data_IF_751665504543
#
_entry.id   IF_751665504543
#
_cell.length_a   1.000
_cell.length_b   1.000
_cell.length_c   1.000
_cell.angle_alpha   90.00
_cell.angle_beta   90.00
_cell.angle_gamma   90.00
#
_symmetry.space_group_name_H-M   'P 1'
#
loop_
_entity.id
_entity.type
_entity.pdbx_description
1 polymer ?
#
# COMPACT_ATOMS: atom_id res chain seq x y z
N UNK A 1 13.98 -5.91 -8.51
CA UNK A 1 12.65 -6.00 -8.59
C UNK A 1 11.90 -4.62 -8.29
N UNK A 2 11.47 -3.36 -8.30
CA UNK A 2 10.05 -2.97 -7.96
C UNK A 2 9.34 -3.28 -7.06
N UNK A 3 9.54 -3.07 -5.71
CA UNK A 3 8.14 -3.05 -5.03
C UNK A 3 6.74 -2.96 -5.32
N UNK A 4 5.66 -3.58 -5.39
CA UNK A 4 4.29 -3.83 -6.01
C UNK A 4 4.02 -1.92 -5.29
N UNK A 5 2.84 -2.02 -5.96
CA UNK A 5 2.40 -0.36 -6.21
C UNK A 5 3.06 0.66 -6.38
N UNK A 6 4.60 0.47 -6.81
CA UNK A 6 4.82 1.61 -7.17
C UNK A 6 5.46 1.82 -8.97
N UNK A 7 5.99 2.58 -9.12
CA UNK A 7 6.03 2.75 -10.83
C UNK A 7 5.21 3.53 -11.53
N UNK A 8 4.18 4.11 -11.16
CA UNK A 8 3.20 4.66 -11.73
C UNK A 8 3.54 5.52 -13.10
N UNK A 9 3.13 5.26 -13.89
CA UNK A 9 3.61 5.89 -15.36
C UNK A 9 2.93 7.21 -15.44
N UNK A 10 1.86 7.70 -14.48
CA UNK A 10 0.89 9.27 -14.49
C UNK A 10 1.69 10.46 -13.88
N UNK A 11 1.84 11.34 -14.90
CA UNK A 11 1.87 12.45 -14.27
C UNK A 11 1.15 13.23 -13.67
N UNK A 12 1.46 13.18 -12.15
CA UNK A 12 0.22 13.36 -10.78
C UNK A 12 -0.31 14.77 -11.33
N UNK A 13 0.34 15.36 -12.34
CA UNK A 13 -1.01 16.42 -12.72
C UNK A 13 -0.88 17.58 -11.42
N UNK A 14 -0.28 17.80 -10.67
CA UNK A 14 -0.69 18.73 -9.38
C UNK A 14 -0.90 20.16 -10.00
N UNK A 15 -0.49 20.32 -10.99
CA UNK A 15 -0.64 22.20 -11.52
C UNK A 15 -2.35 21.82 -12.04
N UNK A 16 -2.89 20.77 -11.91
CA UNK A 16 -4.13 21.28 -12.54
C UNK A 16 -5.26 21.24 -11.29
N UNK A 17 -4.89 20.56 -10.21
CA UNK A 17 -5.75 20.00 -8.85
C UNK A 17 -6.13 21.87 -8.74
N UNK A 18 -5.68 22.70 -8.31
CA UNK A 18 -6.26 24.02 -8.15
C UNK A 18 -7.01 24.79 -9.39
N UNK A 19 -6.39 24.15 -10.93
CA UNK A 19 -6.77 24.83 -11.97
C UNK A 19 -8.09 24.73 -12.40
N UNK A 20 -9.35 25.24 -12.07
CA UNK A 20 -11.17 24.76 -12.32
C UNK A 20 -10.52 24.72 -13.70
N UNK A 21 -10.36 25.95 -14.17
CA UNK A 21 -10.55 25.60 -16.01
C UNK A 21 -9.76 24.46 -16.62
N UNK A 22 -8.80 24.30 -16.34
CA UNK A 22 -7.71 22.73 -16.57
C UNK A 22 -8.27 21.69 -16.04
N UNK A 23 -8.97 21.63 -15.55
CA UNK A 23 -9.72 20.32 -14.49
C UNK A 23 -10.78 19.78 -15.27
N UNK A 24 -11.96 21.34 -15.60
CA UNK A 24 -12.86 21.09 -16.76
C UNK A 24 -12.56 21.28 -18.39
N UNK A 25 -10.98 21.42 -18.70
CA UNK A 25 -10.58 20.82 -20.00
C UNK A 25 -10.29 19.49 -19.93
N UNK A 26 -9.40 18.98 -19.00
CA UNK A 26 -9.41 17.51 -18.96
C UNK A 26 -10.65 16.51 -19.23
N UNK A 27 -11.70 16.94 -18.22
CA UNK A 27 -13.09 16.21 -17.98
C UNK A 27 -13.62 16.25 -19.52
N UNK A 28 -13.38 17.40 -20.08
CA UNK A 28 -13.92 17.34 -21.58
C UNK A 28 -13.29 16.67 -22.79
N UNK A 29 -11.84 16.22 -22.26
CA UNK A 29 -10.85 15.80 -23.44
C UNK A 29 -11.49 14.38 -23.93
N UNK A 30 -11.85 14.04 -25.15
CA UNK A 30 -12.47 13.27 -25.63
C UNK A 30 -11.29 11.92 -25.64
N UNK A 31 -9.75 12.21 -25.33
CA UNK A 31 -9.02 11.57 -25.20
C UNK A 31 -9.25 11.23 -23.41
N UNK A 32 -10.02 11.20 -22.58
CA UNK A 32 -9.71 11.39 -21.10
C UNK A 32 -10.20 10.03 -21.32
N UNK A 33 -9.56 8.98 -19.86
CA UNK A 33 -10.56 7.45 -19.70
C UNK A 33 -10.33 7.50 -17.89
N UNK A 34 -11.74 6.56 -17.75
CA UNK A 34 -11.52 6.44 -16.58
C UNK A 34 -11.38 5.35 -16.38
N UNK A 35 -10.76 4.83 -14.77
CA UNK A 35 -10.82 3.45 -14.45
C UNK A 35 -11.73 2.49 -14.27
N UNK A 36 -11.89 0.90 -14.99
CA UNK A 36 -13.53 0.50 -14.77
C UNK A 36 -13.42 -0.04 -13.24
N UNK A 37 -14.07 0.14 -12.52
CA UNK A 37 -14.19 -0.82 -11.39
C UNK A 37 -15.34 -1.40 -10.85
N UNK A 38 -15.74 -2.07 -10.21
CA UNK A 38 -16.66 -3.17 -9.90
C UNK A 38 -16.89 -2.60 -8.51
N UNK A 39 -17.64 -2.29 -7.74
CA UNK A 39 -17.39 -1.67 -6.39
C UNK A 39 -15.96 -1.16 -6.41
N UNK A 40 -15.02 -1.55 -5.17
CA UNK A 40 -13.56 -1.09 -5.49
C UNK A 40 -12.48 -1.73 -5.66
N UNK A 41 -12.85 -3.10 -6.50
CA UNK A 41 -12.20 -4.13 -7.41
C UNK A 41 -11.97 -3.53 -8.60
N UNK A 42 -10.55 -3.61 -9.17
CA UNK A 42 -10.50 -3.37 -10.49
C UNK A 42 -10.96 -4.37 -11.54
N UNK A 43 -11.55 -3.85 -12.16
CA UNK A 43 -11.74 -4.64 -13.84
C UNK A 43 -10.40 -4.76 -14.60
N UNK A 44 -10.24 -6.10 -15.03
CA UNK A 44 -8.88 -6.47 -15.67
C UNK A 44 -9.52 -6.63 -16.94
N UNK A 45 -8.77 -6.16 -18.39
CA UNK A 45 -8.89 -5.92 -19.73
C UNK A 45 -8.43 -7.59 -20.13
N UNK A 46 -9.27 -7.99 -21.34
CA UNK A 46 -9.74 -9.25 -21.46
C UNK A 46 -7.76 -9.39 -22.46
N UNK A 47 -7.21 -8.18 -23.06
CA UNK A 47 -5.71 -8.25 -23.41
C UNK A 47 -4.90 -8.41 -22.16
N UNK A 48 -5.20 -8.58 -20.92
CA UNK A 48 -4.31 -7.55 -19.67
C UNK A 48 -4.27 -6.40 -19.42
N UNK A 49 -4.02 -6.12 -17.95
CA UNK A 49 -4.20 -4.59 -17.31
C UNK A 49 -5.27 -3.83 -16.81
N UNK A 50 -5.70 -3.21 -16.53
CA UNK A 50 -6.42 -2.33 -16.19
C UNK A 50 -7.22 -1.80 -16.86
N UNK A 51 -8.76 -1.88 -17.08
CA UNK A 51 -9.40 -1.54 -17.67
C UNK A 51 -10.24 -0.27 -18.14
N UNK A 52 -9.74 0.41 -19.35
CA UNK A 52 -9.95 1.39 -19.01
C UNK A 52 -11.29 2.08 -20.02
N UNK A 53 -12.09 3.27 -19.75
CA UNK A 53 -13.75 3.24 -20.25
C UNK A 53 -13.49 4.67 -21.16
N UNK A 54 -14.12 4.70 -21.74
CA UNK A 54 -14.63 6.40 -22.08
C UNK A 54 -15.61 7.02 -21.53
N UNK A 55 -15.34 8.37 -21.44
CA UNK A 55 -15.91 9.40 -20.18
C UNK A 55 -17.51 8.92 -20.37
N UNK A 56 -17.65 8.69 -21.90
CA UNK A 56 -19.25 8.33 -22.53
C UNK A 56 -20.11 7.58 -21.50
N UNK A 57 -19.17 6.41 -21.86
CA UNK A 57 -19.85 5.55 -20.54
C UNK A 57 -19.63 5.46 -19.10
N UNK A 58 -19.95 6.73 -18.42
CA UNK A 58 -19.65 7.03 -16.85
C UNK A 58 -21.21 7.99 -16.73
N UNK A 59 -21.70 8.18 -15.57
CA UNK A 59 -22.90 8.88 -15.58
C UNK A 59 -22.45 10.00 -15.10
N UNK A 60 -23.05 10.84 -15.74
CA UNK A 60 -22.71 12.62 -15.20
C UNK A 60 -22.50 12.82 -14.44
N UNK A 61 -23.32 12.10 -13.08
CA UNK A 61 -23.70 12.79 -11.64
C UNK A 61 -22.78 12.44 -10.92
N UNK A 62 -21.75 11.11 -11.45
CA UNK A 62 -20.52 10.83 -10.51
C UNK A 62 -19.29 11.61 -10.57
N UNK A 63 -19.05 11.63 -9.21
CA UNK A 63 -18.08 12.64 -9.10
C UNK A 63 -16.60 11.59 -9.84
N UNK A 64 -15.62 12.86 -10.17
CA UNK A 64 -14.66 12.03 -10.52
C UNK A 64 -13.61 12.79 -10.28
N UNK A 65 -12.14 11.62 -9.81
CA UNK A 65 -10.58 11.45 -9.30
C UNK A 65 -9.74 11.84 -10.67
N UNK A 66 -9.07 12.75 -10.60
CA UNK A 66 -7.85 12.76 -11.65
C UNK A 66 -7.00 12.12 -11.16
N UNK A 67 -6.30 10.95 -11.74
CA UNK A 67 -5.07 10.28 -11.06
C UNK A 67 -4.33 10.85 -11.80
N UNK A 68 -3.73 11.36 -13.06
CA UNK A 68 -2.80 12.34 -13.60
C UNK A 68 -3.42 12.06 -15.04
N UNK A 69 -1.85 12.42 -15.88
CA UNK A 69 -1.65 11.87 -17.19
C UNK A 69 -0.90 11.30 -17.69
N UNK A 70 -1.27 10.39 -18.64
CA UNK A 70 -0.10 9.59 -19.41
C UNK A 70 -0.36 10.24 -20.67
N UNK A 71 1.09 10.50 -21.16
CA UNK A 71 1.23 10.99 -22.52
C UNK A 71 0.34 12.30 -22.95
N UNK A 72 -0.08 13.11 -22.03
CA UNK A 72 -1.01 14.50 -22.06
C UNK A 72 -2.63 13.92 -21.89
N UNK A 73 -2.44 12.79 -21.82
CA UNK A 73 -4.48 12.24 -21.39
C UNK A 73 -5.02 11.40 -20.33
N UNK A 74 -6.02 12.73 -20.33
CA UNK A 74 -6.44 12.35 -18.99
C UNK A 74 -6.69 10.97 -18.06
N UNK A 75 -6.52 10.73 -17.18
CA UNK A 75 -7.12 9.45 -16.51
C UNK A 75 -7.70 9.55 -15.11
N UNK A 76 -8.62 9.16 -14.91
CA UNK A 76 -9.59 9.60 -14.15
C UNK A 76 -9.67 8.07 -13.23
N UNK A 77 -10.66 8.12 -12.10
CA UNK A 77 -11.10 7.23 -11.15
C UNK A 77 -12.43 7.49 -10.79
N UNK A 78 -13.41 6.96 -11.07
CA UNK A 78 -14.91 7.26 -10.11
C UNK A 78 -14.83 7.34 -9.02
N UNK A 79 -15.55 8.32 -8.03
CA UNK A 79 -15.89 8.08 -6.82
C UNK A 79 -17.05 6.99 -6.61
N UNK A 80 -16.64 6.13 -6.19
CA UNK A 80 -17.89 4.85 -5.64
C UNK A 80 -17.71 4.98 -4.60
N UNK A 81 -18.89 4.54 -3.87
CA UNK A 81 -19.33 4.22 -2.40
C UNK A 81 -18.90 2.75 -2.41
N UNK A 82 -18.33 2.73 -1.41
CA UNK A 82 -17.80 1.02 -1.09
C UNK A 82 -16.94 1.03 0.61
N UNK A 83 -17.16 0.14 1.36
CA UNK A 83 -16.11 0.09 2.76
C UNK A 83 -14.82 -0.60 1.90
N UNK A 84 -13.55 0.22 2.45
CA UNK A 84 -12.35 -0.20 2.24
C UNK A 84 -12.52 -0.89 3.61
N UNK A 85 -11.42 -1.98 3.60
CA UNK A 85 -11.20 -2.78 4.33
C UNK A 85 -9.57 -3.32 4.11
N UNK A 86 -8.87 -3.76 5.41
CA UNK A 86 -7.59 -4.55 5.03
C UNK A 86 -8.02 -6.11 4.27
N UNK A 87 -9.33 -6.74 4.49
CA UNK A 87 -9.42 -7.92 3.64
C UNK A 87 -9.40 -7.48 1.71
N UNK A 88 -8.87 -8.49 1.33
CA UNK A 88 -8.55 -8.30 -0.34
C UNK A 88 -9.64 -9.40 -0.73
N UNK A 89 -10.27 -8.58 -1.52
CA UNK A 89 -11.43 -9.77 -2.55
C UNK A 89 -10.91 -10.69 -3.01
N UNK A 90 -11.32 -12.04 -3.20
CA UNK A 90 -10.85 -12.76 -4.56
C UNK A 90 -10.73 -12.23 -5.46
N UNK A 91 -11.16 -11.28 -5.99
CA UNK A 91 -11.16 -10.85 -7.43
C UNK A 91 -9.76 -9.60 -7.07
N UNK A 92 -9.27 -8.90 -6.17
CA UNK A 92 -8.39 -7.94 -5.67
C UNK A 92 -6.81 -9.21 -6.19
N UNK A 93 -6.86 -10.29 -5.02
CA UNK A 93 -5.95 -11.50 -5.05
C UNK A 93 -5.61 -11.90 -6.42
N UNK A 94 -6.66 -11.79 -7.55
CA UNK A 94 -6.48 -12.46 -9.22
C UNK A 94 -6.11 -11.32 -9.43
N UNK A 95 -6.19 -10.09 -9.61
CA UNK A 95 -5.93 -8.80 -10.17
C UNK A 95 -4.85 -8.55 -10.27
N UNK A 96 -4.21 -8.64 -8.59
CA UNK A 96 -2.54 -8.02 -8.41
C UNK A 96 -1.51 -9.40 -9.03
N UNK A 97 -2.39 -10.69 -9.06
CA UNK A 97 -1.20 -11.58 -9.74
C UNK A 97 -0.89 -11.10 -10.88
N UNK A 98 -2.11 -10.64 -11.53
CA UNK A 98 -1.82 -10.66 -13.27
C UNK A 98 -1.50 -9.28 -13.71
N UNK A 99 -1.90 -8.15 -12.87
CA UNK A 99 -1.49 -6.97 -13.53
C UNK A 99 -0.09 -6.35 -13.48
N UNK A 100 0.49 -5.79 -14.97
CA UNK A 100 1.31 -4.97 -14.57
C UNK A 100 1.95 -4.27 -13.25
N UNK A 101 3.34 -4.12 -12.80
CA UNK A 101 3.24 -3.13 -11.66
C UNK A 101 2.76 -1.49 -11.70
N UNK A 102 3.09 -1.23 -12.88
CA UNK A 102 2.40 0.11 -13.14
C UNK A 102 1.04 0.59 -13.06
N UNK A 103 0.41 -0.61 -13.15
CA UNK A 103 -1.34 -0.89 -13.47
C UNK A 103 -1.73 -0.95 -12.02
N UNK A 104 -0.67 -2.04 -10.95
CA UNK A 104 -0.72 -1.88 -9.93
C UNK A 104 -1.21 -0.57 -8.99
N UNK A 105 0.01 -0.03 -9.45
CA UNK A 105 0.23 1.52 -8.90
C UNK A 105 -1.02 2.20 -9.18
N UNK A 106 -1.13 2.40 -10.25
CA UNK A 106 -2.17 3.36 -10.46
C UNK A 106 -3.36 3.15 -9.71
N UNK A 107 -3.70 1.76 -9.66
CA UNK A 107 -4.85 1.42 -9.10
C UNK A 107 -4.89 0.90 -7.61
N UNK A 108 -3.78 1.23 -6.76
CA UNK A 108 -3.11 0.93 -5.79
C UNK A 108 -3.57 2.58 -4.88
N UNK A 109 -3.45 4.27 -5.64
CA UNK A 109 -3.37 5.73 -5.98
C UNK A 109 -4.86 5.80 -5.60
N UNK A 110 -5.96 5.04 -6.88
CA UNK A 110 -7.36 4.94 -7.42
C UNK A 110 -7.96 4.72 -5.68
N UNK A 111 -7.84 3.57 -5.38
CA UNK A 111 -8.12 2.41 -4.32
C UNK A 111 -8.02 3.65 -2.82
N UNK A 112 -6.51 3.85 -2.59
CA UNK A 112 -6.81 5.11 -1.18
C UNK A 112 -7.23 6.21 -1.45
N UNK A 113 -7.49 6.81 -2.47
CA UNK A 113 -7.86 8.14 -2.63
C UNK A 113 -9.80 7.82 -2.23
N UNK A 114 -10.30 6.89 -2.91
CA UNK A 114 -11.69 6.63 -2.83
C UNK A 114 -12.13 5.84 -1.38
N UNK A 115 -11.27 5.26 -0.83
CA UNK A 115 -10.95 4.88 0.43
C UNK A 115 -11.11 6.26 1.48
N UNK A 116 -10.51 6.62 1.28
CA UNK A 116 -10.38 8.21 1.79
C UNK A 116 -11.54 9.24 1.68
N UNK A 117 -11.70 9.34 0.51
CA UNK A 117 -12.91 10.06 0.41
C UNK A 117 -14.42 9.48 1.20
N UNK A 118 -14.69 8.10 1.03
CA UNK A 118 -15.61 7.17 1.48
C UNK A 118 -15.86 7.20 3.22
N UNK A 119 -14.22 7.67 3.90
CA UNK A 119 -14.11 7.57 5.08
C UNK A 119 -14.35 9.37 5.71
N UNK A 120 -14.36 9.99 4.95
CA UNK A 120 -14.18 11.43 5.34
C UNK A 120 -14.83 12.78 4.36
N UNK A 121 -16.25 12.14 4.50
CA UNK A 121 -17.82 12.81 4.49
C UNK A 121 -17.74 14.45 5.14
N UNK A 122 -17.74 13.92 6.61
CA UNK A 122 -17.51 15.24 7.55
C UNK A 122 -15.91 15.66 7.84
N UNK A 123 -16.49 16.81 8.07
CA UNK A 123 -15.19 17.81 8.58
C UNK A 123 -14.77 17.22 10.20
N UNK A 124 -13.99 16.54 9.70
CA UNK A 124 -12.79 16.39 11.24
C UNK A 124 -12.86 17.79 12.49
N UNK A 125 -12.91 19.01 12.39
CA UNK A 125 -13.01 20.10 13.03
C UNK A 125 -14.18 20.70 13.33
N UNK A 126 -15.28 20.78 12.90
CA UNK A 126 -16.58 21.12 13.44
C UNK A 126 -17.65 20.47 12.91
N UNK A 127 -17.63 19.32 12.21
CA UNK A 127 -18.78 17.89 12.10
C UNK A 127 -19.60 18.38 10.70
N UNK A 128 -19.19 19.28 10.30
CA UNK A 128 -20.19 20.26 8.43
C UNK A 128 -19.79 18.78 7.84
N UNK A 129 -20.28 19.03 6.44
CA UNK A 129 -20.23 18.21 5.86
C UNK A 129 -19.16 18.91 4.46
N UNK A 130 -18.33 17.94 3.99
CA UNK A 130 -17.75 18.12 3.26
C UNK A 130 -17.81 17.90 1.74
N UNK A 131 -16.88 18.55 0.73
CA UNK A 131 -16.79 18.30 -0.81
C UNK A 131 -15.51 18.05 -1.35
N UNK A 132 -15.47 17.27 -2.43
CA UNK A 132 -14.48 17.64 -3.10
C UNK A 132 -13.37 17.96 -3.61
N UNK A 133 -12.14 18.29 -3.51
CA UNK A 133 -11.48 19.41 -3.75
C UNK A 133 -10.58 19.51 -4.54
N UNK A 134 -9.69 19.84 -5.01
CA UNK A 134 -8.27 19.78 -5.76
C UNK A 134 -8.05 18.18 -7.05
N UNK A 135 -9.34 18.61 -7.69
CA UNK A 135 -9.69 17.25 -8.54
C UNK A 135 -9.55 15.39 -7.94
N UNK A 136 -10.14 16.05 -7.11
CA UNK A 136 -9.95 14.31 -6.01
C UNK A 136 -9.13 14.21 -5.40
N UNK A 137 -7.64 15.37 -4.99
CA UNK A 137 -7.05 15.02 -3.94
C UNK A 137 -7.23 15.50 -2.73
N UNK A 138 -8.62 16.21 -2.57
CA UNK A 138 -8.72 16.42 -1.76
C UNK A 138 -10.15 17.15 -0.89
N UNK A 139 -10.43 17.52 0.18
CA UNK A 139 -11.88 17.38 0.57
C UNK A 139 -12.18 18.96 1.66
N UNK A 140 -12.91 19.72 0.82
CA UNK A 140 -13.11 21.11 1.44
C UNK A 140 -14.62 21.19 2.39
N UNK A 141 -14.58 21.55 3.77
CA UNK A 141 -15.76 21.62 4.27
C UNK A 141 -16.27 22.52 3.71
N UNK A 142 -17.76 22.43 4.10
CA UNK A 142 -18.54 23.89 3.25
C UNK A 142 -19.17 24.43 4.71
N UNK A 143 -18.56 24.67 6.14
CA UNK A 143 -19.61 25.15 6.67
C UNK A 143 -18.19 25.85 7.57
N UNK A 144 -16.68 25.74 7.60
CA UNK A 144 -15.88 26.61 8.27
C UNK A 144 -14.63 26.41 7.05
N UNK A 145 -14.63 25.82 5.73
CA UNK A 145 -13.53 26.02 4.54
C UNK A 145 -12.26 25.11 5.02
N UNK A 146 -12.70 24.35 6.26
CA UNK A 146 -11.38 23.56 6.44
C UNK A 146 -10.95 22.33 5.37
N UNK A 147 -9.92 22.85 4.99
CA UNK A 147 -9.15 21.58 3.60
C UNK A 147 -8.82 20.43 4.44
N UNK A 148 -9.32 19.51 3.73
CA UNK A 148 -8.63 17.88 4.74
C UNK A 148 -7.98 17.40 3.11
N UNK A 149 -6.85 16.51 3.62
CA UNK A 149 -5.63 16.28 2.66
C UNK A 149 -6.03 14.40 2.78
N UNK A 150 -6.01 13.77 1.94
CA UNK A 150 -5.35 12.28 2.13
C UNK A 150 -4.31 11.94 2.90
N UNK A 151 -4.55 11.43 3.83
CA UNK A 151 -3.75 10.82 4.89
C UNK A 151 -2.84 9.17 4.73
N UNK A 152 -1.37 9.51 4.91
CA UNK A 152 -0.93 8.32 4.34
C UNK A 152 -0.04 8.33 5.88
N UNK A 153 -0.93 6.88 6.28
CA UNK A 153 0.13 6.69 7.39
C UNK A 153 1.55 5.40 7.18
N UNK A 154 2.32 5.93 7.88
CA UNK A 154 3.72 4.98 7.60
C UNK A 154 3.68 3.90 8.74
N UNK A 155 4.19 3.23 8.23
CA UNK A 155 4.06 1.49 8.61
C UNK A 155 5.86 0.91 8.78
N UNK A 156 6.12 1.04 9.40
CA UNK A 156 7.89 0.02 9.36
C UNK A 156 7.64 -1.30 9.22
N UNK A 157 8.38 -2.05 8.11
CA UNK A 157 8.31 -3.39 8.52
C UNK A 157 9.34 -4.04 7.83
N UNK A 158 10.39 -4.74 8.97
CA UNK A 158 11.46 -5.06 9.16
C UNK A 158 11.84 -6.52 9.59
N UNK A 159 13.10 -6.37 9.48
CA UNK A 159 13.70 -7.98 9.73
C UNK A 159 15.14 -7.61 10.39
N UNK A 160 15.24 -8.18 11.89
CA UNK A 160 16.15 -8.60 13.02
C UNK A 160 17.45 -9.18 11.94
N UNK A 161 18.36 -9.00 12.13
CA UNK A 161 19.40 -9.60 11.46
C UNK A 161 20.48 -10.32 12.56
N UNK A 162 20.72 -11.17 12.83
CA UNK A 162 21.42 -11.97 13.67
C UNK A 162 22.52 -13.16 13.15
N UNK A 163 23.71 -12.92 13.38
CA UNK A 163 24.56 -14.27 12.88
C UNK A 163 24.27 -14.13 11.24
N UNK A 164 23.92 -13.94 10.65
CA UNK A 164 23.26 -14.30 8.63
C UNK A 164 22.03 -14.77 9.06
N UNK A 165 21.03 -14.83 10.00
CA UNK A 165 19.49 -15.19 10.26
C UNK A 165 18.93 -13.79 10.32
N UNK A 166 17.50 -14.02 9.63
CA UNK A 166 16.46 -13.17 9.83
C UNK A 166 15.59 -13.54 10.67
N UNK A 167 14.78 -13.06 11.49
CA UNK A 167 13.99 -13.34 11.93
C UNK A 167 12.72 -12.62 11.63
N UNK A 168 11.76 -13.45 11.36
CA UNK A 168 10.27 -13.45 10.84
C UNK A 168 9.25 -14.10 12.01
N UNK A 169 7.82 -13.39 11.83
CA UNK A 169 6.86 -13.77 12.65
C UNK A 169 5.67 -13.76 11.87
N UNK A 170 4.61 -14.67 12.34
CA UNK A 170 3.06 -14.75 12.03
C UNK A 170 1.99 -14.40 12.51
N UNK A 171 1.02 -13.97 12.12
CA UNK A 171 -0.39 -13.71 12.78
C UNK A 171 -0.84 -15.51 12.52
N UNK A 172 -1.97 -15.68 13.95
CA UNK A 172 -2.72 -16.59 13.96
C UNK A 172 -4.28 -16.69 12.92
N UNK A 173 -4.33 -15.39 12.23
CA UNK A 173 -5.55 -15.19 11.58
C UNK A 173 -4.71 -15.44 9.77
N UNK A 174 -3.23 -15.79 9.83
CA UNK A 174 -2.77 -16.11 8.43
C UNK A 174 -3.37 -18.07 8.38
N UNK A 175 -2.87 -18.25 6.82
CA UNK A 175 -2.61 -19.83 6.82
C UNK A 175 -1.17 -20.03 7.01
N UNK A 176 -1.85 -21.34 7.91
CA UNK A 176 -0.65 -22.26 8.61
C UNK A 176 0.59 -22.18 7.81
N UNK A 177 2.01 -21.82 8.97
CA UNK A 177 3.27 -22.27 7.79
C UNK A 177 3.32 -20.59 7.18
N UNK A 178 2.88 -20.11 6.82
CA UNK A 178 3.34 -18.85 6.34
C UNK A 178 3.92 -17.66 7.41
N UNK A 179 5.19 -17.08 6.98
CA UNK A 179 5.81 -16.56 7.75
C UNK A 179 6.17 -15.04 7.07
N UNK A 180 6.36 -13.51 7.63
CA UNK A 180 6.55 -12.65 7.39
C UNK A 180 7.68 -11.91 7.75
N UNK A 181 7.80 -10.64 7.66
CA UNK A 181 8.78 -9.70 8.30
C UNK A 181 7.73 -9.08 9.39
N UNK A 182 8.15 -8.93 10.00
CA UNK A 182 7.34 -7.82 11.84
C UNK A 182 7.19 -6.66 11.15
N UNK A 183 6.03 -5.90 11.39
CA UNK A 183 5.50 -4.64 11.30
C UNK A 183 4.60 -3.98 12.13
N UNK A 184 4.71 -2.63 12.15
CA UNK A 184 3.90 -1.92 12.84
C UNK A 184 4.17 -0.15 12.93
N UNK A 185 3.07 0.19 13.16
CA UNK A 185 3.04 1.52 12.59
C UNK A 185 4.10 2.48 13.23
N UNK A 186 4.31 3.69 12.73
CA UNK A 186 5.28 4.60 13.42
C UNK A 186 4.21 5.47 14.41
N UNK A 187 5.29 5.40 15.74
CA UNK A 187 3.94 6.50 16.56
C UNK A 187 4.68 8.08 16.25
N UNK A 188 3.79 9.26 16.70
CA UNK A 188 4.30 10.55 16.82
C UNK A 188 5.00 11.05 18.05
N UNK A 189 6.13 11.61 16.85
CA UNK A 189 7.29 11.45 17.72
C UNK A 189 8.68 10.45 17.93
N UNK A 190 8.34 9.12 16.87
CA UNK A 190 9.55 8.26 16.29
C UNK A 190 9.93 8.63 15.12
N UNK A 191 11.09 8.61 14.98
CA UNK A 191 11.72 8.29 13.98
C UNK A 191 11.53 6.78 13.25
N UNK A 192 11.73 6.39 11.87
CA UNK A 192 11.79 5.13 11.42
C UNK A 192 12.74 4.25 12.41
N UNK A 193 13.76 4.40 12.51
CA UNK A 193 14.75 3.77 13.23
C UNK A 193 14.07 3.63 14.48
N UNK A 194 13.71 4.41 15.53
CA UNK A 194 12.69 3.74 16.77
C UNK A 194 11.72 3.12 16.47
N UNK A 195 10.78 3.38 16.28
CA UNK A 195 9.70 2.51 15.62
C UNK A 195 10.45 0.76 15.24
N UNK A 196 11.35 1.34 14.32
CA UNK A 196 11.80 -0.33 14.11
C UNK A 196 11.91 -0.97 15.49
N UNK A 197 12.95 -0.52 16.03
CA UNK A 197 13.19 -0.88 17.16
C UNK A 197 12.19 -1.12 18.53
N UNK A 198 11.41 -0.51 18.51
CA UNK A 198 10.41 -0.90 19.29
C UNK A 198 9.66 -1.61 19.50
N UNK A 199 9.03 -2.07 17.67
CA UNK A 199 7.75 -3.26 17.31
C UNK A 199 8.60 -4.43 17.44
N UNK A 200 9.79 -4.09 17.20
CA UNK A 200 11.12 -5.87 17.36
C UNK A 200 11.13 -6.32 18.69
N UNK A 201 11.12 -4.83 19.76
CA UNK A 201 11.37 -5.27 20.85
C UNK A 201 9.76 -5.70 21.80
N UNK A 202 8.91 -5.18 21.09
CA UNK A 202 7.44 -5.33 21.71
C UNK A 202 6.82 -6.97 21.72
N UNK A 203 7.35 -6.84 19.73
CA UNK A 203 6.74 -8.62 19.23
C UNK A 203 7.23 -9.48 19.43
N UNK A 204 8.67 -9.57 19.39
CA UNK A 204 9.64 -10.27 19.79
C UNK A 204 10.55 -10.60 20.81
N UNK A 205 10.46 -9.38 21.61
CA UNK A 205 11.49 -9.29 22.79
C UNK A 205 13.07 -9.06 22.59
N UNK A 206 13.49 -8.80 20.93
CA UNK A 206 14.87 -8.28 20.41
C UNK A 206 15.37 -6.51 20.86
N UNK A 207 16.06 -6.71 21.62
CA UNK A 207 16.97 -5.82 21.22
C UNK A 207 17.77 -5.39 20.20
N UNK A 208 17.45 -4.27 19.26
CA UNK A 208 18.76 -3.90 18.04
C UNK A 208 19.19 -2.87 17.97
N UNK A 209 20.58 -2.68 17.27
CA UNK A 209 21.89 -1.10 17.22
C UNK A 209 21.26 -0.57 15.59
N UNK A 210 21.99 -0.69 14.99
CA UNK A 210 21.67 0.19 13.81
C UNK A 210 20.39 -0.40 12.79
N UNK A 211 19.95 0.28 12.09
CA UNK A 211 18.93 0.41 11.47
C UNK A 211 18.94 0.95 10.04
N UNK A 212 18.90 0.02 9.23
CA UNK A 212 19.28 0.81 7.28
C UNK A 212 17.95 0.39 6.45
N UNK A 213 17.70 1.53 6.29
CA UNK A 213 16.50 1.55 4.91
C UNK A 213 16.50 0.80 4.07
N UNK A 214 15.80 -0.10 3.31
CA UNK A 214 15.88 -0.51 2.44
C UNK A 214 15.15 -0.09 0.56
N UNK A 215 13.79 -0.16 0.79
CA UNK A 215 13.09 0.36 -0.15
C UNK A 215 11.69 0.83 0.95
N UNK A 216 10.46 1.58 -0.36
CA UNK A 216 9.51 1.54 0.63
C UNK A 216 8.13 1.34 -0.58
N UNK A 217 7.55 1.03 -0.38
CA UNK A 217 5.74 0.32 -1.12
C UNK A 217 4.58 1.08 0.18
N UNK A 218 3.31 2.06 -1.50
CA UNK A 218 2.55 2.01 -0.87
C UNK A 218 1.62 1.17 -0.93
N UNK A 219 0.48 1.07 0.05
CA UNK A 219 0.33 0.16 0.35
C UNK A 219 -1.88 0.15 0.50
N UNK A 220 -2.53 0.10 -0.45
CA UNK A 220 -3.82 0.84 -0.67
C UNK A 220 -4.89 -0.21 0.34
N UNK A 221 -4.22 -0.78 1.08
CA UNK A 221 -5.57 -1.86 1.89
C UNK A 221 -5.18 -1.43 3.24
N UNK A 222 -6.59 -1.19 4.00
CA UNK A 222 -6.74 -0.72 5.04
C UNK A 222 -6.26 0.82 5.29
N UNK A 223 -6.24 1.27 4.60
CA UNK A 223 -6.24 3.14 4.47
C UNK A 223 -5.45 2.83 3.34
N UNK A 224 -4.48 4.20 3.36
CA UNK A 224 -3.61 4.56 2.58
C UNK A 224 -2.21 4.50 3.43
N UNK A 225 -1.26 3.20 3.50
CA UNK A 225 0.05 2.90 4.12
C UNK A 225 0.72 3.67 3.66
N UNK A 226 1.92 3.74 3.93
CA UNK A 226 3.54 3.64 3.07
C UNK A 226 4.13 2.75 4.12
N UNK A 227 4.48 1.33 3.42
CA UNK A 227 5.32 0.47 3.97
C UNK A 227 6.95 0.82 3.57
N UNK A 228 7.55 0.87 5.18
CA UNK A 228 9.20 1.33 5.04
C UNK A 228 9.80 0.07 5.96
N UNK A 229 10.50 -0.46 4.51
CA UNK A 229 11.20 -1.53 4.64
C UNK A 229 12.55 -1.23 5.33
N UNK A 230 13.15 -1.61 6.16
CA UNK A 230 14.24 -1.90 7.07
C UNK A 230 15.01 -2.88 7.43
N UNK A 231 16.20 -3.21 7.57
CA UNK A 231 16.59 -4.44 8.22
C UNK A 231 17.74 -3.55 9.91
N UNK A 232 17.45 -4.70 10.92
CA UNK A 232 18.13 -3.97 11.74
C UNK A 232 19.00 -4.87 12.51
N UNK A 233 20.42 -4.50 12.93
CA UNK A 233 21.33 -5.55 13.56
C UNK A 233 20.93 -5.32 15.06
N UNK A 234 20.44 -7.44 15.37
CA UNK A 234 20.04 -7.71 16.66
C UNK A 234 21.16 -8.23 17.21
N UNK A 235 21.00 -7.64 18.65
CA UNK A 235 22.22 -8.19 19.92
C UNK A 235 22.03 -9.46 19.77
N UNK A 236 20.99 -10.36 19.99
CA UNK A 236 20.70 -11.76 20.44
C UNK A 236 19.63 -12.32 19.59
N UNK A 237 19.66 -13.84 20.40
CA UNK A 237 18.49 -14.32 19.56
C UNK A 237 17.82 -14.70 19.92
N UNK A 238 17.51 -14.77 21.76
CA UNK A 238 16.60 -14.96 22.63
C UNK A 238 15.20 -14.59 22.65
N UNK A 239 14.02 -14.97 21.72
CA UNK A 239 12.97 -14.67 21.46
C UNK A 239 11.91 -14.44 22.94
N UNK A 240 11.13 -13.44 23.02
CA UNK A 240 9.81 -13.35 24.08
C UNK A 240 9.02 -13.25 23.09
N UNK A 241 8.27 -13.81 22.59
CA UNK A 241 7.55 -13.47 21.92
C UNK A 241 5.80 -13.01 22.75
N UNK A 242 5.34 -11.97 22.07
CA UNK A 242 3.98 -11.40 22.56
C UNK A 242 2.90 -12.16 22.02
N UNK A 243 2.38 -13.10 22.15
CA UNK A 243 1.42 -13.73 22.00
C UNK A 243 -0.15 -13.14 21.54
N UNK A 244 -0.41 -11.75 22.01
CA UNK A 244 -1.50 -11.31 22.15
C UNK A 244 -1.28 -10.31 20.39
N UNK A 245 0.19 -10.58 19.85
CA UNK A 245 0.55 -10.10 18.50
C UNK A 245 0.83 -11.10 17.46
N UNK A 246 1.62 -11.84 18.04
CA UNK A 246 2.13 -12.74 17.29
C UNK A 246 1.35 -14.39 17.67
N UNK A 247 1.54 -15.47 16.45
CA UNK A 247 1.15 -16.92 17.07
C UNK A 247 2.90 -17.44 17.15
N UNK A 248 3.49 -16.77 15.90
CA UNK A 248 4.87 -17.41 16.30
C UNK A 248 5.85 -16.86 16.01
N UNK A 249 7.32 -17.08 15.98
CA UNK A 249 8.34 -16.09 15.70
C UNK A 249 10.04 -17.23 14.96
N UNK A 250 10.52 -17.16 14.24
CA UNK A 250 11.38 -17.95 13.95
C UNK A 250 12.46 -16.84 13.62
N UNK A 251 13.85 -17.67 13.32
CA UNK A 251 14.55 -17.17 12.94
C UNK A 251 15.10 -18.52 11.83
N UNK A 252 15.18 -17.42 10.38
CA UNK A 252 15.65 -18.12 9.33
C UNK A 252 16.74 -17.99 8.70
N UNK A 253 17.62 -19.06 8.11
CA UNK A 253 18.98 -18.45 7.31
C UNK A 253 18.54 -18.29 5.69
N UNK A 254 19.22 -17.81 5.34
CA UNK A 254 19.64 -17.30 3.78
C UNK A 254 18.96 -18.32 2.91
N UNK A 255 19.57 -20.01 3.29
CA UNK A 255 19.08 -20.32 2.54
C UNK A 255 17.91 -20.74 2.28
N UNK A 256 16.60 -21.03 3.71
CA UNK A 256 15.90 -21.23 4.11
C UNK A 256 14.89 -20.10 4.01
N UNK A 257 15.49 -18.67 3.26
CA UNK A 257 14.87 -18.22 2.76
C UNK A 257 14.74 -17.82 1.49
N UNK A 258 15.70 -18.51 0.61
CA UNK A 258 15.62 -18.56 -0.62
C UNK A 258 14.79 -19.57 -0.98
N UNK A 259 14.82 -20.77 -0.42
CA UNK A 259 13.68 -22.01 -0.47
C UNK A 259 12.50 -21.66 -0.81
N UNK A 260 12.05 -20.59 0.41
CA UNK A 260 10.78 -20.32 0.40
C UNK A 260 10.35 -19.02 -0.31
N UNK A 261 11.46 -17.91 -0.95
CA UNK A 261 10.74 -17.61 -1.88
C UNK A 261 10.82 -17.97 -3.68
N UNK A 262 11.62 -19.42 -3.56
CA UNK A 262 11.43 -19.70 -4.67
C UNK A 262 10.08 -20.88 -5.00
N UNK A 263 9.49 -20.76 -3.53
CA UNK A 263 8.18 -22.12 -3.95
C UNK A 263 8.53 -23.47 -3.50
N UNK A 264 9.85 -23.90 -3.28
CA UNK A 264 10.80 -25.21 -3.15
C UNK A 264 9.81 -26.27 -2.47
N UNK A 265 9.72 -27.56 -2.82
CA UNK A 265 9.32 -28.73 -2.38
C UNK A 265 9.08 -28.79 -1.02
N UNK A 266 10.68 -28.59 -0.27
CA UNK A 266 11.54 -28.36 1.27
C UNK A 266 11.20 -27.63 1.63
N UNK A 267 10.57 -26.39 1.03
CA UNK A 267 10.93 -24.73 1.78
C UNK A 267 9.93 -25.09 3.48
N UNK A 268 11.02 -24.37 4.19
CA UNK A 268 10.32 -24.77 6.16
C UNK A 268 9.39 -23.61 5.96
N UNK A 269 8.76 -22.66 5.28
CA UNK A 269 7.55 -21.86 5.33
C UNK A 269 7.17 -21.56 3.85
N UNK A 270 6.19 -20.68 4.19
CA UNK A 270 5.26 -20.12 3.13
C UNK A 270 5.89 -18.27 2.74
N UNK A 271 6.48 -18.04 1.91
CA UNK A 271 6.93 -16.37 1.81
C UNK A 271 5.67 -15.68 1.51
N UNK A 272 5.90 -14.42 1.55
CA UNK A 272 4.70 -13.46 1.10
C UNK A 272 4.69 -13.72 0.05
N UNK A 273 3.44 -13.34 -0.80
CA UNK A 273 3.74 -13.04 -1.92
C UNK A 273 4.52 -12.08 -3.17
N UNK A 274 4.94 -11.98 -4.51
CA UNK A 274 5.88 -11.27 -5.04
C UNK A 274 5.28 -9.79 -4.94
N UNK A 275 4.64 -9.03 -5.04
CA UNK A 275 3.90 -7.59 -4.80
C UNK A 275 3.84 -7.64 -3.12
N UNK A 276 3.75 -8.11 -2.41
CA UNK A 276 4.28 -7.34 -0.86
C UNK A 276 5.40 -7.15 -0.84
N UNK A 277 5.85 -5.96 0.08
CA UNK A 277 7.49 -5.43 0.25
C UNK A 277 8.24 -6.47 1.32
N UNK A 278 7.72 -7.47 1.97
CA UNK A 278 8.12 -8.47 2.86
C UNK A 278 8.81 -9.27 2.64
N UNK A 279 8.13 -9.65 0.85
CA UNK A 279 9.01 -10.32 -0.18
C UNK A 279 9.97 -10.13 -1.08
N UNK A 280 10.28 -8.47 -1.19
CA UNK A 280 11.25 -7.89 -1.49
C UNK A 280 11.76 -7.44 -0.43
N UNK A 281 11.81 -7.20 0.46
CA UNK A 281 12.78 -7.27 2.05
C UNK A 281 13.40 -8.69 1.94
N UNK A 282 13.11 -9.53 2.12
CA UNK A 282 13.33 -10.79 2.35
C UNK A 282 14.20 -11.41 1.69
N UNK A 283 13.79 -11.07 0.14
CA UNK A 283 14.81 -11.50 -1.47
C UNK A 283 16.34 -10.47 -0.98
N UNK A 284 16.05 -9.29 -0.74
CA UNK A 284 17.19 -8.27 -0.53
C UNK A 284 18.18 -8.83 0.01
N UNK A 285 16.93 -9.23 1.62
CA UNK A 285 18.26 -9.88 2.67
C UNK A 285 18.90 -11.03 2.07
N UNK A 286 18.14 -11.71 1.48
CA UNK A 286 18.80 -13.31 1.36
C UNK A 286 19.94 -13.07 0.45
N UNK A 287 19.66 -11.97 -0.62
CA UNK A 287 20.99 -11.90 -1.90
C UNK A 287 21.90 -11.00 -1.81
N UNK A 288 21.88 -10.43 -0.77
CA UNK A 288 22.84 -9.28 0.19
C UNK A 288 24.00 -10.51 0.23
N UNK A 289 25.40 -10.16 -0.09
CA UNK A 289 26.37 -10.75 0.25
C UNK A 289 26.77 -10.65 1.96
#
# INVERSE_FOLDING_TARGET
MNPGFTGSPLDRADRLRNDVEGFNAALNDWRARVLGLDGLDPVVASEGGLKWVSMAEIDVSVELILLGLANGKPHFVPLVEGAGGMARSPAVWRALSMLPAEDAAIYGTARSLIDWHNNHKYCGRCGGSTKVFRAGWGRQCTACDAEHFPRTDPVVIMIAEYEGKALLGRQSAWPTGNYSALAGFLEPGESIEEAVRREIMEEAGISCGAVRYVTSQPWPFGGSQLMIACVADADGDQLTIDYNELEDAMWVTKEEARAALADAPDKRFGAPPPFAIAHTLLRRWAEAD
#
